data_IF_864013605914
#
_entry.id   IF_864013605914
#
_cell.length_a   1.000
_cell.length_b   1.000
_cell.length_c   1.000
_cell.angle_alpha   90.00
_cell.angle_beta   90.00
_cell.angle_gamma   90.00
#
_symmetry.space_group_name_H-M   'P 1'
#
loop_
_entity.id
_entity.type
_entity.pdbx_description
1 polymer ?
2 non-polymer ?
3 water ?
#
# COMPACT_ATOMS: atom_id res chain seq x y z
N UNK A 4 6.96 7.09 -15.80
CA UNK A 4 6.08 6.71 -14.70
C UNK A 4 5.25 5.48 -15.06
N UNK A 5 5.03 4.60 -14.07
CA UNK A 5 4.22 3.41 -14.27
C UNK A 5 2.74 3.79 -14.25
N UNK A 6 1.86 2.78 -14.32
CA UNK A 6 0.43 3.02 -14.26
C UNK A 6 -0.14 2.84 -12.87
N UNK A 7 0.44 3.51 -11.88
CA UNK A 7 -0.06 3.43 -10.51
C UNK A 7 -1.33 4.25 -10.30
N UNK A 8 -1.76 5.02 -11.29
CA UNK A 8 -2.88 5.93 -11.14
C UNK A 8 -3.98 5.71 -12.17
N UNK A 9 -3.88 4.68 -13.00
CA UNK A 9 -4.83 4.48 -14.08
C UNK A 9 -6.22 4.16 -13.54
N UNK A 10 -7.23 4.79 -14.14
CA UNK A 10 -8.62 4.63 -13.74
C UNK A 10 -9.43 4.09 -14.93
N UNK A 11 -10.27 3.06 -14.73
CA UNK A 11 -10.54 2.40 -13.45
C UNK A 11 -9.51 1.31 -13.11
N UNK A 12 -9.36 1.06 -11.82
CA UNK A 12 -8.47 -0.02 -11.36
C UNK A 12 -9.12 -1.35 -11.66
N UNK A 13 -8.37 -2.34 -12.15
CA UNK A 13 -8.97 -3.65 -12.47
C UNK A 13 -9.63 -4.28 -11.25
N UNK A 14 -10.52 -5.23 -11.52
CA UNK A 14 -11.35 -5.84 -10.48
C UNK A 14 -10.56 -6.74 -9.54
N UNK A 15 -9.33 -7.11 -9.88
CA UNK A 15 -8.54 -7.99 -9.02
C UNK A 15 -7.08 -7.52 -9.01
N UNK A 16 -6.40 -7.85 -7.91
CA UNK A 16 -5.00 -7.50 -7.74
C UNK A 16 -4.28 -8.67 -7.09
N UNK A 17 -2.95 -8.64 -7.15
CA UNK A 17 -2.11 -9.65 -6.54
C UNK A 17 -0.80 -9.00 -6.13
N UNK A 18 -0.53 -8.98 -4.83
CA UNK A 18 0.67 -8.35 -4.29
C UNK A 18 1.63 -9.45 -3.85
N UNK A 19 2.83 -9.45 -4.43
CA UNK A 19 3.85 -10.44 -4.14
C UNK A 19 5.05 -9.76 -3.49
N UNK A 20 5.61 -10.41 -2.47
CA UNK A 20 6.76 -9.89 -1.74
C UNK A 20 7.83 -10.97 -1.68
N UNK A 21 9.07 -10.60 -1.99
CA UNK A 21 10.16 -11.56 -2.10
C UNK A 21 11.30 -11.19 -1.16
N UNK A 22 11.96 -12.23 -0.65
CA UNK A 22 13.16 -12.08 0.17
C UNK A 22 14.37 -12.53 -0.65
N UNK A 23 15.40 -11.70 -0.68
CA UNK A 23 16.63 -12.04 -1.40
C UNK A 23 17.47 -12.94 -0.51
N UNK A 24 17.63 -14.21 -0.91
CA UNK A 24 18.40 -15.16 -0.14
C UNK A 24 19.62 -15.70 -0.87
N UNK A 25 19.61 -15.73 -2.20
CA UNK A 25 20.76 -16.16 -3.01
C UNK A 25 21.13 -15.02 -3.94
N UNK A 26 21.95 -14.07 -3.48
CA UNK A 26 22.23 -12.88 -4.30
C UNK A 26 23.04 -13.17 -5.55
N UNK A 27 23.78 -14.28 -5.59
CA UNK A 27 24.57 -14.60 -6.76
C UNK A 27 23.71 -14.90 -7.98
N UNK A 28 22.46 -15.32 -7.76
CA UNK A 28 21.53 -15.62 -8.85
C UNK A 28 20.65 -14.42 -9.23
N UNK A 29 20.90 -13.26 -8.63
CA UNK A 29 20.07 -12.09 -8.92
C UNK A 29 20.16 -11.63 -10.37
N UNK A 30 21.34 -11.55 -11.01
CA UNK A 30 21.37 -11.13 -12.42
C UNK A 30 20.51 -11.99 -13.32
N UNK A 31 20.47 -13.31 -13.09
CA UNK A 31 19.64 -14.17 -13.92
C UNK A 31 18.15 -13.90 -13.70
N UNK A 32 17.76 -13.52 -12.49
CA UNK A 32 16.36 -13.25 -12.21
C UNK A 32 15.91 -11.91 -12.78
N UNK A 33 16.78 -10.89 -12.71
CA UNK A 33 16.42 -9.57 -13.22
C UNK A 33 16.28 -9.59 -14.74
N UNK A 34 17.10 -10.37 -15.43
CA UNK A 34 17.04 -10.43 -16.89
C UNK A 34 15.74 -11.06 -17.38
N UNK A 35 15.02 -11.78 -16.52
CA UNK A 35 13.74 -12.35 -16.88
C UNK A 35 12.54 -11.61 -16.30
N UNK A 36 12.76 -10.72 -15.32
CA UNK A 36 11.68 -9.99 -14.69
C UNK A 36 11.46 -8.62 -15.33
N UNK A 37 12.54 -7.87 -15.54
CA UNK A 37 12.41 -6.50 -16.04
C UNK A 37 11.73 -6.41 -17.40
N UNK A 38 12.00 -7.29 -18.39
CA UNK A 38 11.23 -7.23 -19.65
C UNK A 38 9.73 -7.41 -19.47
N UNK A 39 9.27 -7.86 -18.30
CA UNK A 39 7.84 -8.03 -18.05
C UNK A 39 7.22 -6.87 -17.29
N UNK A 40 8.03 -6.02 -16.64
CA UNK A 40 7.52 -4.88 -15.90
C UNK A 40 7.02 -3.82 -16.88
N UNK A 41 5.72 -3.87 -17.20
CA UNK A 41 5.13 -2.92 -18.12
C UNK A 41 4.61 -1.66 -17.42
N UNK A 42 4.43 -1.70 -16.11
CA UNK A 42 3.91 -0.58 -15.36
C UNK A 42 2.40 -0.53 -15.25
N UNK A 43 1.68 -1.27 -16.09
CA UNK A 43 0.23 -1.28 -16.08
C UNK A 43 -0.35 -2.58 -15.56
N UNK A 44 0.11 -3.72 -16.10
CA UNK A 44 -0.33 -5.02 -15.60
C UNK A 44 0.61 -5.59 -14.56
N UNK A 45 1.90 -5.20 -14.61
CA UNK A 45 2.90 -5.67 -13.65
C UNK A 45 3.72 -4.47 -13.21
N UNK A 46 3.61 -4.12 -11.93
CA UNK A 46 4.34 -3.00 -11.36
C UNK A 46 5.41 -3.51 -10.41
N UNK A 47 6.47 -2.72 -10.25
CA UNK A 47 7.63 -3.13 -9.46
C UNK A 47 7.97 -2.06 -8.43
N UNK A 48 8.39 -2.52 -7.25
CA UNK A 48 8.84 -1.63 -6.19
C UNK A 48 10.05 -2.18 -5.48
N UNK A 49 11.12 -1.39 -5.40
CA UNK A 49 12.37 -1.82 -4.80
C UNK A 49 12.34 -1.53 -3.31
N UNK A 50 12.72 -2.53 -2.50
CA UNK A 50 12.78 -2.36 -1.07
C UNK A 50 14.17 -1.97 -0.59
N UNK A 51 14.21 -1.47 0.64
CA UNK A 51 15.49 -1.04 1.21
C UNK A 51 16.54 -2.15 1.29
N UNK A 52 16.23 -3.38 1.72
CA UNK A 52 17.29 -4.40 1.75
C UNK A 52 17.86 -4.75 0.39
N UNK A 53 17.07 -4.61 -0.67
CA UNK A 53 17.59 -4.88 -2.02
C UNK A 53 18.58 -3.81 -2.45
N UNK A 54 18.30 -2.54 -2.13
CA UNK A 54 19.26 -1.48 -2.42
C UNK A 54 20.49 -1.62 -1.53
N UNK A 55 20.30 -2.04 -0.28
CA UNK A 55 21.43 -2.20 0.62
C UNK A 55 22.30 -3.38 0.22
N UNK A 56 21.70 -4.43 -0.32
CA UNK A 56 22.47 -5.59 -0.75
C UNK A 56 23.33 -5.28 -1.97
N UNK A 57 22.93 -4.30 -2.77
CA UNK A 57 23.69 -3.88 -3.94
C UNK A 57 24.64 -2.73 -3.65
N UNK A 58 24.68 -2.24 -2.41
CA UNK A 58 25.59 -1.19 -2.01
C UNK A 58 25.19 0.21 -2.44
N UNK A 59 24.31 0.35 -3.43
CA UNK A 59 23.87 1.65 -3.90
C UNK A 59 22.66 2.10 -3.09
N UNK A 60 22.70 3.32 -2.58
CA UNK A 60 21.64 3.87 -1.74
C UNK A 60 20.76 4.79 -2.57
N UNK A 61 19.45 4.52 -2.54
CA UNK A 61 18.47 5.29 -3.30
C UNK A 61 17.94 6.42 -2.41
N UNK A 62 17.94 7.67 -2.88
CA UNK A 62 17.47 8.78 -2.03
C UNK A 62 15.97 8.66 -1.79
N UNK A 63 15.59 8.75 -0.50
CA UNK A 63 14.22 8.63 -0.09
C UNK A 63 13.79 7.23 0.30
N UNK A 64 14.49 6.20 -0.18
CA UNK A 64 14.14 4.83 0.14
C UNK A 64 14.73 4.42 1.48
N UNK A 65 13.89 3.88 2.36
CA UNK A 65 14.30 3.43 3.68
C UNK A 65 13.30 2.38 4.16
N UNK A 66 13.69 1.55 5.13
CA UNK A 66 12.76 0.53 5.62
C UNK A 66 11.52 1.15 6.26
N UNK A 67 10.48 0.32 6.39
CA UNK A 67 9.27 0.75 7.08
C UNK A 67 9.61 1.15 8.52
N UNK A 68 9.11 2.28 9.00
CA UNK A 68 9.58 2.81 10.28
C UNK A 68 9.09 1.99 11.47
N UNK A 69 9.80 2.16 12.58
CA UNK A 69 9.44 1.55 13.85
C UNK A 69 8.79 2.61 14.72
N UNK A 70 7.52 2.40 15.06
CA UNK A 70 6.73 3.39 15.79
C UNK A 70 6.48 2.89 17.20
N UNK A 71 7.28 3.38 18.15
CA UNK A 71 7.10 3.06 19.56
C UNK A 71 5.83 3.74 20.08
N UNK A 72 4.69 3.09 19.89
CA UNK A 72 3.40 3.65 20.28
C UNK A 72 2.60 2.59 21.02
N UNK A 73 1.38 2.95 21.40
CA UNK A 73 0.48 2.04 22.09
C UNK A 73 -0.22 1.08 21.14
N UNK A 74 -0.05 1.26 19.83
CA UNK A 74 -0.64 0.35 18.84
C UNK A 74 0.49 -0.25 18.01
N UNK A 75 0.21 -1.42 17.45
CA UNK A 75 1.22 -2.24 16.78
C UNK A 75 1.13 -2.02 15.27
N UNK A 76 2.17 -1.42 14.70
CA UNK A 76 2.33 -1.32 13.25
C UNK A 76 3.60 -2.07 12.88
N UNK A 77 3.49 -3.33 12.47
CA UNK A 77 4.70 -4.13 12.23
C UNK A 77 5.50 -3.62 11.04
N UNK A 78 6.80 -3.86 11.09
CA UNK A 78 7.72 -3.52 10.02
C UNK A 78 8.19 -4.82 9.38
N UNK A 79 7.50 -5.23 8.31
CA UNK A 79 7.85 -6.44 7.60
C UNK A 79 8.48 -6.10 6.25
N UNK A 80 9.59 -5.38 6.29
CA UNK A 80 10.22 -4.90 5.07
C UNK A 80 10.81 -6.07 4.28
N UNK A 81 10.50 -6.12 2.99
CA UNK A 81 11.01 -7.13 2.08
C UNK A 81 11.86 -6.46 1.00
N UNK A 82 12.43 -7.28 0.13
CA UNK A 82 13.38 -6.77 -0.85
C UNK A 82 12.69 -6.30 -2.13
N UNK A 83 11.66 -7.01 -2.57
CA UNK A 83 11.05 -6.73 -3.86
C UNK A 83 9.53 -6.87 -3.74
N UNK A 84 8.82 -6.00 -4.46
CA UNK A 84 7.35 -5.97 -4.46
C UNK A 84 6.86 -6.01 -5.90
N UNK A 85 6.00 -6.97 -6.21
CA UNK A 85 5.36 -7.08 -7.52
C UNK A 85 3.88 -6.81 -7.37
N UNK A 86 3.38 -5.82 -8.10
CA UNK A 86 1.98 -5.43 -8.06
C UNK A 86 1.34 -5.87 -9.37
N UNK A 87 0.52 -6.92 -9.30
CA UNK A 87 -0.19 -7.44 -10.45
C UNK A 87 -1.63 -6.94 -10.45
N UNK A 88 -2.06 -6.39 -11.58
CA UNK A 88 -3.42 -5.87 -11.74
C UNK A 88 -4.06 -6.53 -12.95
N UNK A 89 -5.33 -6.91 -12.81
CA UNK A 89 -6.03 -7.55 -13.90
C UNK A 89 -7.44 -7.90 -13.50
N UNK A 90 -8.28 -8.09 -14.52
CA UNK A 90 -9.68 -8.43 -14.28
C UNK A 90 -9.88 -9.91 -14.04
N UNK A 91 -9.01 -10.76 -14.59
CA UNK A 91 -9.13 -12.20 -14.44
C UNK A 91 -8.36 -12.64 -13.20
N UNK A 92 -9.09 -13.10 -12.18
CA UNK A 92 -8.46 -13.55 -10.96
C UNK A 92 -7.59 -14.79 -11.20
N UNK A 93 -8.03 -15.67 -12.10
CA UNK A 93 -7.26 -16.86 -12.38
C UNK A 93 -5.98 -16.58 -13.14
N UNK A 94 -5.99 -15.58 -14.02
CA UNK A 94 -4.77 -15.22 -14.74
C UNK A 94 -3.71 -14.68 -13.79
N UNK A 95 -4.13 -13.93 -12.78
CA UNK A 95 -3.18 -13.43 -11.79
C UNK A 95 -2.59 -14.56 -10.96
N UNK A 96 -3.38 -15.61 -10.70
CA UNK A 96 -2.87 -16.77 -9.97
C UNK A 96 -1.90 -17.57 -10.82
N UNK A 97 -2.15 -17.65 -12.12
CA UNK A 97 -1.23 -18.37 -13.00
C UNK A 97 0.06 -17.58 -13.19
N UNK A 98 -0.03 -16.25 -13.24
CA UNK A 98 1.18 -15.46 -13.50
C UNK A 98 2.06 -15.37 -12.25
N UNK A 99 1.48 -15.31 -11.06
CA UNK A 99 2.30 -15.28 -9.85
C UNK A 99 3.06 -16.59 -9.69
N UNK A 100 2.51 -17.70 -10.16
CA UNK A 100 3.25 -18.96 -10.13
C UNK A 100 4.40 -18.95 -11.13
N UNK A 101 4.19 -18.32 -12.29
CA UNK A 101 5.28 -18.19 -13.26
C UNK A 101 6.36 -17.23 -12.77
N UNK A 102 5.94 -16.13 -12.13
CA UNK A 102 6.91 -15.19 -11.58
C UNK A 102 7.68 -15.80 -10.41
N UNK A 103 7.02 -16.68 -9.64
CA UNK A 103 7.69 -17.30 -8.50
C UNK A 103 8.81 -18.23 -8.95
N UNK A 104 8.61 -18.92 -10.08
CA UNK A 104 9.62 -19.85 -10.58
C UNK A 104 10.78 -19.12 -11.25
N UNK A 105 10.48 -18.08 -12.03
CA UNK A 105 11.53 -17.35 -12.74
C UNK A 105 12.43 -16.56 -11.80
N UNK A 106 11.95 -16.23 -10.59
CA UNK A 106 12.74 -15.48 -9.64
C UNK A 106 13.60 -16.34 -8.73
N UNK A 107 13.31 -17.64 -8.65
CA UNK A 107 14.13 -18.56 -7.87
C UNK A 107 15.41 -18.90 -8.63
N UNK A 108 16.51 -19.18 -7.92
CA UNK A 108 16.66 -19.22 -6.46
C UNK A 108 17.09 -17.90 -5.84
N UNK A 109 17.12 -16.84 -6.64
CA UNK A 109 17.58 -15.54 -6.14
C UNK A 109 16.59 -14.96 -5.13
N UNK A 110 15.30 -15.00 -5.45
CA UNK A 110 14.27 -14.39 -4.61
C UNK A 110 13.23 -15.45 -4.26
N UNK A 111 12.99 -15.65 -2.97
CA UNK A 111 11.96 -16.55 -2.50
C UNK A 111 10.72 -15.76 -2.09
N UNK A 112 9.55 -16.28 -2.44
CA UNK A 112 8.30 -15.60 -2.12
C UNK A 112 8.08 -15.60 -0.61
N UNK A 113 8.07 -14.39 -0.02
CA UNK A 113 7.87 -14.20 1.41
C UNK A 113 6.42 -13.91 1.78
N UNK A 114 5.66 -13.24 0.93
CA UNK A 114 4.28 -12.93 1.22
C UNK A 114 3.51 -12.76 -0.09
N UNK A 115 2.22 -13.10 -0.05
CA UNK A 115 1.35 -12.98 -1.21
C UNK A 115 -0.05 -12.60 -0.75
N UNK A 116 -0.70 -11.71 -1.51
CA UNK A 116 -2.02 -11.18 -1.17
C UNK A 116 -2.91 -11.29 -2.38
N UNK A 117 -4.02 -12.05 -2.25
CA UNK A 117 -5.02 -12.16 -3.30
C UNK A 117 -6.06 -11.06 -3.08
N UNK A 118 -5.96 -9.99 -3.86
CA UNK A 118 -6.76 -8.80 -3.68
C UNK A 118 -7.88 -8.68 -4.69
N UNK A 119 -8.93 -7.97 -4.30
CA UNK A 119 -10.05 -7.67 -5.18
C UNK A 119 -10.61 -6.31 -4.81
N UNK A 120 -11.13 -5.60 -5.82
CA UNK A 120 -11.74 -4.30 -5.62
C UNK A 120 -13.22 -4.51 -5.29
N UNK A 121 -13.59 -4.25 -4.04
CA UNK A 121 -14.93 -4.56 -3.55
C UNK A 121 -15.87 -3.42 -3.90
N UNK A 122 -16.87 -3.72 -4.75
CA UNK A 122 -17.91 -2.77 -5.13
C UNK A 122 -17.33 -1.48 -5.71
N UNK A 123 -16.30 -1.63 -6.54
CA UNK A 123 -15.70 -0.50 -7.23
C UNK A 123 -14.79 0.37 -6.39
N UNK A 124 -14.74 0.18 -5.08
CA UNK A 124 -13.88 0.97 -4.23
C UNK A 124 -14.41 1.11 -2.82
N UNK A 125 -15.05 0.06 -2.32
CA UNK A 125 -15.61 0.04 -0.98
C UNK A 125 -14.83 -0.93 -0.10
N UNK A 126 -14.75 -0.61 1.18
CA UNK A 126 -14.18 -1.53 2.16
C UNK A 126 -15.23 -2.57 2.55
N UNK A 127 -14.76 -3.71 3.05
CA UNK A 127 -15.66 -4.78 3.45
C UNK A 127 -16.64 -4.35 4.53
N UNK A 128 -16.31 -3.32 5.31
CA UNK A 128 -17.23 -2.76 6.29
C UNK A 128 -18.34 -1.94 5.64
N UNK A 129 -18.31 -1.73 4.33
CA UNK A 129 -19.31 -0.98 3.63
C UNK A 129 -18.96 0.48 3.41
N UNK A 130 -17.96 1.00 4.11
CA UNK A 130 -17.60 2.41 3.99
C UNK A 130 -16.76 2.63 2.73
N UNK A 131 -17.15 3.66 1.95
CA UNK A 131 -16.46 3.98 0.71
C UNK A 131 -15.11 4.62 1.04
N UNK A 132 -14.02 3.89 0.78
CA UNK A 132 -12.68 4.43 0.95
C UNK A 132 -12.17 4.94 -0.40
N UNK A 133 -11.51 6.09 -0.36
CA UNK A 133 -11.07 6.76 -1.57
C UNK A 133 -11.92 7.95 -1.98
N UNK A 134 -12.84 8.40 -1.11
CA UNK A 134 -13.67 9.55 -1.44
C UNK A 134 -12.84 10.83 -1.51
N UNK A 135 -11.96 11.04 -0.53
CA UNK A 135 -11.15 12.24 -0.45
C UNK A 135 -9.79 12.09 -1.13
N UNK A 136 -9.69 11.22 -2.14
CA UNK A 136 -8.49 11.17 -2.95
C UNK A 136 -8.38 12.43 -3.80
N UNK A 137 -7.16 12.89 -4.07
CA UNK A 137 -6.99 14.08 -4.91
C UNK A 137 -7.62 13.88 -6.29
N UNK A 138 -8.01 14.99 -6.91
CA UNK A 138 -8.64 14.94 -8.22
C UNK A 138 -7.66 14.41 -9.26
N UNK A 139 -8.21 14.07 -10.44
CA UNK A 139 -7.43 13.37 -11.45
C UNK A 139 -6.20 14.14 -11.91
N UNK A 140 -6.19 15.47 -11.76
CA UNK A 140 -5.02 16.26 -12.10
C UNK A 140 -4.13 16.57 -10.89
N UNK A 141 -4.67 16.44 -9.67
CA UNK A 141 -3.85 16.55 -8.47
C UNK A 141 -3.12 15.26 -8.12
N UNK A 142 -3.51 14.14 -8.73
CA UNK A 142 -2.94 12.85 -8.37
C UNK A 142 -1.47 12.78 -8.79
N UNK A 143 -1.17 13.14 -10.04
CA UNK A 143 0.21 13.11 -10.51
C UNK A 143 1.09 14.04 -9.69
N UNK A 144 0.53 15.17 -9.23
CA UNK A 144 1.33 16.12 -8.46
C UNK A 144 1.65 15.55 -7.07
N UNK A 145 0.74 14.78 -6.49
CA UNK A 145 0.91 14.30 -5.12
C UNK A 145 1.56 12.93 -5.03
N UNK A 146 1.55 12.14 -6.11
CA UNK A 146 2.08 10.79 -6.08
C UNK A 146 3.43 10.63 -6.77
N UNK A 147 3.76 11.48 -7.73
CA UNK A 147 4.95 11.33 -8.54
C UNK A 147 5.97 12.38 -8.14
N UNK A 148 7.25 11.97 -8.09
CA UNK A 148 8.33 12.86 -7.68
C UNK A 148 8.92 13.53 -8.93
N UNK A 149 10.17 13.98 -8.85
CA UNK A 149 10.77 14.71 -9.96
C UNK A 149 11.14 13.77 -11.11
N UNK A 150 11.82 12.66 -10.80
CA UNK A 150 12.28 11.74 -11.82
C UNK A 150 11.14 10.94 -12.45
N UNK A 151 9.98 10.87 -11.79
CA UNK A 151 8.93 9.97 -12.19
C UNK A 151 8.75 8.82 -11.24
N UNK A 152 9.55 8.73 -10.18
CA UNK A 152 9.45 7.69 -9.18
C UNK A 152 8.32 7.98 -8.21
N UNK A 153 7.81 6.93 -7.60
CA UNK A 153 6.82 7.05 -6.53
C UNK A 153 7.27 6.22 -5.34
N UNK A 154 6.92 6.67 -4.15
CA UNK A 154 7.30 6.01 -2.91
C UNK A 154 6.04 5.48 -2.24
N UNK A 155 5.87 4.17 -2.28
CA UNK A 155 4.65 3.50 -1.84
C UNK A 155 4.84 2.84 -0.48
N UNK A 156 3.77 2.84 0.31
CA UNK A 156 3.73 2.19 1.61
C UNK A 156 2.61 1.18 1.63
N UNK A 157 2.93 -0.06 1.97
CA UNK A 157 1.97 -1.17 1.98
C UNK A 157 1.72 -1.63 3.40
N UNK A 158 0.46 -1.95 3.70
CA UNK A 158 0.08 -2.41 5.03
C UNK A 158 -1.11 -3.35 4.89
N UNK A 159 -0.97 -4.56 5.43
CA UNK A 159 -2.03 -5.57 5.35
C UNK A 159 -2.82 -5.53 6.65
N UNK A 160 -3.99 -4.88 6.60
CA UNK A 160 -4.85 -4.75 7.76
C UNK A 160 -5.83 -5.90 7.82
N UNK A 161 -5.95 -6.53 8.99
CA UNK A 161 -6.90 -7.62 9.21
C UNK A 161 -8.08 -7.09 10.01
N UNK A 162 -9.28 -7.26 9.48
CA UNK A 162 -10.49 -6.76 10.12
C UNK A 162 -11.12 -7.82 11.02
N UNK A 163 -11.79 -7.34 12.07
CA UNK A 163 -12.68 -8.18 12.87
C UNK A 163 -14.10 -7.77 12.49
N UNK A 164 -14.55 -8.26 11.33
CA UNK A 164 -15.85 -7.86 10.80
C UNK A 164 -16.98 -8.31 11.71
N UNK A 165 -16.84 -9.45 12.38
CA UNK A 165 -17.90 -9.92 13.28
C UNK A 165 -18.08 -8.98 14.47
N UNK A 166 -17.00 -8.31 14.89
CA UNK A 166 -17.08 -7.37 16.00
C UNK A 166 -17.51 -5.98 15.56
N UNK A 167 -16.97 -5.49 14.44
CA UNK A 167 -17.31 -4.14 13.99
C UNK A 167 -18.78 -4.05 13.59
N UNK A 168 -19.30 -5.06 12.91
CA UNK A 168 -20.69 -5.06 12.48
C UNK A 168 -21.66 -5.37 13.62
N UNK A 169 -21.18 -5.87 14.75
CA UNK A 169 -22.05 -6.09 15.90
C UNK A 169 -22.30 -4.80 16.69
N UNK A 170 -21.40 -3.83 16.59
CA UNK A 170 -21.60 -2.55 17.25
C UNK A 170 -22.78 -1.81 16.63
N UNK A 171 -23.42 -0.92 17.39
CA UNK A 171 -24.48 -0.09 16.80
C UNK A 171 -23.93 0.78 15.68
N UNK A 172 -24.84 1.17 14.78
CA UNK A 172 -24.43 1.93 13.60
C UNK A 172 -23.82 3.27 13.98
N UNK A 173 -24.22 3.84 15.13
CA UNK A 173 -23.62 5.09 15.57
C UNK A 173 -22.18 4.89 16.03
N UNK A 174 -21.89 3.76 16.68
CA UNK A 174 -20.52 3.47 17.08
C UNK A 174 -19.63 3.22 15.87
N UNK A 175 -20.15 2.52 14.86
CA UNK A 175 -19.39 2.27 13.65
C UNK A 175 -19.09 3.57 12.91
N UNK A 176 -20.04 4.50 12.89
CA UNK A 176 -19.82 5.78 12.22
C UNK A 176 -18.83 6.64 12.97
N UNK A 177 -18.84 6.58 14.31
CA UNK A 177 -17.89 7.37 15.10
C UNK A 177 -16.46 6.86 14.98
N UNK A 178 -16.28 5.59 14.62
CA UNK A 178 -14.94 5.05 14.39
C UNK A 178 -14.40 5.52 13.06
N UNK A 179 -15.22 5.43 12.01
CA UNK A 179 -14.78 5.85 10.67
C UNK A 179 -14.76 7.37 10.58
N UNK A 180 -15.77 8.04 11.12
CA UNK A 180 -15.94 9.46 10.94
C UNK A 180 -16.92 9.84 9.85
N UNK A 181 -17.56 8.87 9.20
CA UNK A 181 -18.57 9.12 8.18
C UNK A 181 -19.77 8.22 8.41
N UNK A 182 -20.94 8.71 8.01
CA UNK A 182 -22.16 7.93 8.12
C UNK A 182 -22.18 6.84 7.06
N UNK A 183 -22.53 5.61 7.48
CA UNK A 183 -22.61 4.52 6.51
C UNK A 183 -23.81 4.68 5.58
N UNK A 184 -24.86 5.36 6.05
CA UNK A 184 -26.07 5.49 5.24
C UNK A 184 -25.95 6.51 4.13
N UNK A 185 -24.97 7.42 4.19
CA UNK A 185 -24.87 8.42 3.13
C UNK A 185 -23.45 8.96 2.91
N UNK A 186 -22.42 8.36 3.51
CA UNK A 186 -21.03 8.76 3.30
C UNK A 186 -20.80 10.24 3.60
N UNK A 187 -21.54 10.78 4.55
CA UNK A 187 -21.39 12.18 4.94
C UNK A 187 -20.52 12.26 6.18
N UNK A 188 -19.65 13.26 6.21
CA UNK A 188 -18.72 13.43 7.31
C UNK A 188 -19.45 13.84 8.59
N UNK A 189 -19.15 13.16 9.69
CA UNK A 189 -19.67 13.51 11.01
C UNK A 189 -18.78 14.60 11.59
N UNK A 190 -19.20 15.85 11.41
CA UNK A 190 -18.37 16.99 11.82
C UNK A 190 -18.15 17.05 13.32
N UNK A 191 -18.96 16.34 14.11
CA UNK A 191 -18.79 16.30 15.55
C UNK A 191 -18.41 14.91 16.06
N UNK A 192 -17.87 14.06 15.18
CA UNK A 192 -17.35 12.79 15.60
C UNK A 192 -16.11 13.00 16.49
N UNK A 193 -15.79 12.02 17.33
CA UNK A 193 -14.58 12.15 18.16
C UNK A 193 -13.34 12.34 17.30
N UNK A 194 -12.34 13.04 17.87
CA UNK A 194 -11.09 13.23 17.15
C UNK A 194 -10.41 11.91 16.83
N UNK A 195 -10.76 10.84 17.54
CA UNK A 195 -10.24 9.51 17.25
C UNK A 195 -10.89 8.87 16.03
N UNK A 196 -11.83 9.54 15.37
CA UNK A 196 -12.40 9.01 14.14
C UNK A 196 -11.34 8.99 13.04
N UNK A 197 -11.43 7.98 12.17
CA UNK A 197 -10.37 7.78 11.18
C UNK A 197 -10.24 8.98 10.24
N UNK A 198 -11.37 9.54 9.82
CA UNK A 198 -11.30 10.71 8.95
C UNK A 198 -10.82 11.93 9.74
N UNK A 199 -11.14 12.00 11.04
CA UNK A 199 -10.60 13.06 11.87
C UNK A 199 -9.11 12.91 12.08
N UNK A 200 -8.63 11.67 12.25
CA UNK A 200 -7.20 11.44 12.41
C UNK A 200 -6.44 11.70 11.11
N UNK A 201 -7.03 11.35 9.96
CA UNK A 201 -6.35 11.40 8.68
C UNK A 201 -6.84 12.53 7.79
N UNK A 202 -7.43 13.57 8.37
CA UNK A 202 -7.82 14.74 7.58
C UNK A 202 -6.59 15.31 6.90
N UNK A 203 -6.52 15.15 5.56
CA UNK A 203 -5.31 15.53 4.83
C UNK A 203 -4.99 17.00 4.96
N UNK A 204 -6.01 17.85 5.14
CA UNK A 204 -5.78 19.28 5.31
C UNK A 204 -5.49 19.68 6.75
N UNK A 205 -5.70 18.77 7.72
CA UNK A 205 -5.41 19.08 9.11
C UNK A 205 -3.92 19.09 9.41
N UNK A 206 -3.11 18.38 8.63
CA UNK A 206 -1.66 18.40 8.79
C UNK A 206 -1.13 19.70 8.21
N UNK A 207 -0.65 20.58 9.09
CA UNK A 207 -0.31 21.94 8.67
C UNK A 207 0.81 21.99 7.65
N UNK A 208 1.95 21.28 7.81
CA UNK A 208 3.01 21.40 6.81
C UNK A 208 2.96 20.34 5.71
N UNK A 209 2.31 19.20 5.99
CA UNK A 209 2.38 18.08 5.07
C UNK A 209 1.34 18.20 3.96
N UNK A 210 1.46 17.30 2.97
CA UNK A 210 0.64 17.29 1.78
C UNK A 210 -0.28 16.06 1.78
N UNK A 211 -0.76 15.68 0.60
CA UNK A 211 -1.75 14.61 0.45
C UNK A 211 -1.05 13.32 0.03
N UNK A 212 -1.86 12.30 -0.25
CA UNK A 212 -1.36 11.03 -0.76
C UNK A 212 -2.43 10.42 -1.66
N UNK A 213 -1.99 9.49 -2.51
CA UNK A 213 -2.86 8.80 -3.45
C UNK A 213 -2.97 7.35 -3.01
N UNK A 214 -4.16 6.95 -2.56
CA UNK A 214 -4.39 5.60 -2.07
C UNK A 214 -4.91 4.70 -3.19
N UNK A 215 -4.42 3.46 -3.21
CA UNK A 215 -4.80 2.46 -4.20
C UNK A 215 -5.06 1.12 -3.52
N UNK A 216 -5.80 1.15 -2.42
CA UNK A 216 -6.03 -0.04 -1.62
C UNK A 216 -7.07 -0.94 -2.27
N UNK A 217 -7.02 -2.23 -1.89
CA UNK A 217 -8.02 -3.22 -2.29
C UNK A 217 -8.30 -4.11 -1.10
N UNK A 218 -9.39 -4.87 -1.19
CA UNK A 218 -9.78 -5.81 -0.16
C UNK A 218 -9.12 -7.18 -0.40
N UNK A 219 -9.01 -7.96 0.67
CA UNK A 219 -8.37 -9.27 0.60
C UNK A 219 -9.09 -10.26 1.49
N UNK A 220 -8.87 -11.54 1.20
CA UNK A 220 -9.43 -12.64 1.99
C UNK A 220 -8.46 -13.82 1.90
N UNK A 221 -8.09 -14.36 3.06
CA UNK A 221 -7.09 -15.41 3.15
C UNK A 221 -7.54 -16.43 4.19
N UNK A 222 -6.63 -17.37 4.51
CA UNK A 222 -6.79 -18.17 5.72
C UNK A 222 -6.47 -17.35 6.96
N UNK A 223 -5.79 -16.21 6.78
CA UNK A 223 -5.48 -15.30 7.88
C UNK A 223 -6.67 -14.43 8.27
N UNK A 224 -7.75 -14.46 7.49
CA UNK A 224 -8.91 -13.62 7.72
C UNK A 224 -9.24 -12.79 6.48
N UNK A 225 -9.63 -11.54 6.72
CA UNK A 225 -9.97 -10.62 5.65
C UNK A 225 -9.80 -9.19 6.14
N UNK A 226 -9.69 -8.27 5.19
CA UNK A 226 -9.52 -6.87 5.52
C UNK A 226 -9.18 -6.02 4.32
N UNK A 227 -8.31 -5.02 4.52
CA UNK A 227 -7.91 -4.08 3.49
C UNK A 227 -6.41 -4.14 3.29
N UNK A 228 -5.98 -4.25 2.03
CA UNK A 228 -4.57 -4.16 1.67
C UNK A 228 -4.28 -2.71 1.34
N UNK A 229 -3.76 -1.97 2.31
CA UNK A 229 -3.61 -0.53 2.18
C UNK A 229 -2.38 -0.17 1.36
N UNK A 230 -2.58 0.65 0.33
CA UNK A 230 -1.50 1.14 -0.53
C UNK A 230 -1.58 2.65 -0.56
N UNK A 231 -0.46 3.31 -0.24
CA UNK A 231 -0.38 4.76 -0.22
C UNK A 231 0.80 5.21 -1.05
N UNK A 232 0.52 5.89 -2.16
CA UNK A 232 1.54 6.41 -3.06
C UNK A 232 1.81 7.89 -2.75
N UNK A 233 3.02 8.32 -3.04
CA UNK A 233 3.39 9.70 -2.81
C UNK A 233 4.79 9.97 -3.29
N UNK A 234 5.07 11.27 -3.50
CA UNK A 234 6.40 11.71 -3.87
C UNK A 234 7.43 11.46 -2.78
N UNK A 235 6.99 11.15 -1.57
CA UNK A 235 7.87 10.77 -0.48
C UNK A 235 7.04 10.02 0.55
N UNK A 236 7.72 9.40 1.50
CA UNK A 236 7.05 8.73 2.60
C UNK A 236 6.62 9.70 3.70
N UNK A 237 6.87 11.00 3.53
CA UNK A 237 6.56 11.96 4.58
C UNK A 237 5.05 12.08 4.80
N UNK A 238 4.28 12.08 3.71
CA UNK A 238 2.82 12.18 3.84
C UNK A 238 2.26 11.00 4.60
N UNK A 239 2.72 9.78 4.28
CA UNK A 239 2.18 8.60 4.93
C UNK A 239 2.65 8.47 6.37
N UNK A 240 3.95 8.74 6.62
CA UNK A 240 4.49 8.52 7.96
C UNK A 240 3.91 9.50 8.97
N UNK A 241 3.64 10.75 8.54
CA UNK A 241 3.03 11.70 9.45
C UNK A 241 1.59 11.30 9.75
N UNK A 242 0.95 10.60 8.82
CA UNK A 242 -0.41 10.11 9.07
C UNK A 242 -0.40 8.96 10.08
N UNK A 243 0.49 7.99 9.87
CA UNK A 243 0.53 6.81 10.73
C UNK A 243 0.93 7.17 12.16
N UNK A 244 1.87 8.10 12.31
CA UNK A 244 2.21 8.58 13.65
C UNK A 244 1.03 9.31 14.29
N UNK A 245 0.27 10.04 13.48
CA UNK A 245 -0.94 10.68 13.97
C UNK A 245 -1.98 9.65 14.40
N UNK A 246 -2.14 8.60 13.60
CA UNK A 246 -3.12 7.56 13.94
C UNK A 246 -2.68 6.76 15.16
N UNK A 247 -1.37 6.54 15.31
CA UNK A 247 -0.84 5.75 16.43
C UNK A 247 -0.83 6.52 17.74
N UNK A 248 -1.21 7.80 17.73
CA UNK A 248 -1.19 8.61 18.94
C UNK A 248 0.14 9.25 19.27
N UNK A 249 1.06 9.34 18.30
CA UNK A 249 2.36 9.92 18.58
C UNK A 249 2.33 11.44 18.54
N UNK A 250 1.55 12.03 17.64
CA UNK A 250 1.43 13.48 17.59
C UNK A 250 0.66 14.01 18.79
N UNK A 251 -0.40 13.31 19.18
CA UNK A 251 -1.14 13.59 20.41
C UNK A 251 -1.76 12.29 20.88
N UNK A 252 -1.96 12.16 22.19
CA UNK A 252 -2.35 10.91 22.80
C UNK A 252 -3.63 10.26 22.32
N UNK A 253 -4.16 10.73 21.19
CA UNK A 253 -5.41 10.20 20.64
C UNK A 253 -5.07 9.10 19.63
N UNK A 254 -5.60 7.92 19.88
CA UNK A 254 -5.36 6.75 19.03
C UNK A 254 -6.50 6.60 18.06
N UNK A 255 -6.19 6.32 16.79
CA UNK A 255 -7.21 6.14 15.77
C UNK A 255 -8.18 5.04 16.16
N UNK A 256 -9.45 5.23 15.79
CA UNK A 256 -10.47 4.26 16.12
C UNK A 256 -10.41 2.97 15.33
N UNK A 257 -9.67 2.97 14.21
CA UNK A 257 -9.54 1.76 13.41
C UNK A 257 -8.88 0.63 14.21
N UNK A 258 -7.98 0.97 15.12
CA UNK A 258 -7.27 -0.05 15.90
C UNK A 258 -8.17 -0.78 16.88
N UNK A 259 -9.46 -0.44 16.96
CA UNK A 259 -10.35 -1.15 17.85
C UNK A 259 -10.91 -2.41 17.19
N UNK A 260 -11.00 -2.44 15.86
CA UNK A 260 -11.48 -3.61 15.13
C UNK A 260 -10.52 -4.10 14.06
N UNK A 261 -9.44 -3.39 13.77
CA UNK A 261 -8.52 -3.80 12.73
C UNK A 261 -7.08 -3.51 13.17
N UNK A 262 -6.15 -4.34 12.70
CA UNK A 262 -4.75 -4.16 13.01
C UNK A 262 -3.93 -4.56 11.80
N UNK A 263 -2.86 -3.83 11.49
CA UNK A 263 -2.02 -4.20 10.35
C UNK A 263 -1.16 -5.41 10.69
N UNK A 264 -1.04 -6.32 9.72
CA UNK A 264 -0.21 -7.51 9.89
C UNK A 264 1.18 -7.36 9.28
N UNK A 265 1.32 -6.54 8.24
CA UNK A 265 2.60 -6.30 7.59
C UNK A 265 2.81 -4.80 7.44
N UNK A 266 3.95 -4.43 6.86
CA UNK A 266 4.28 -3.05 6.62
C UNK A 266 5.62 -2.91 5.94
N UNK A 267 5.69 -2.13 4.87
CA UNK A 267 6.93 -1.99 4.12
C UNK A 267 6.93 -0.73 3.28
N UNK A 268 8.13 -0.18 3.07
CA UNK A 268 8.36 0.92 2.16
C UNK A 268 9.03 0.40 0.90
N UNK A 269 8.55 0.85 -0.26
CA UNK A 269 9.10 0.39 -1.53
C UNK A 269 9.17 1.56 -2.51
N UNK A 270 10.33 1.73 -3.14
CA UNK A 270 10.55 2.77 -4.14
C UNK A 270 10.15 2.23 -5.50
N UNK A 271 9.18 2.89 -6.14
CA UNK A 271 8.73 2.49 -7.47
C UNK A 271 9.59 3.16 -8.52
N UNK A 272 10.36 2.42 -9.30
CA UNK A 272 11.26 3.04 -10.29
C UNK A 272 10.47 3.69 -11.41
N UNK A 273 11.06 4.66 -12.11
CA UNK A 273 10.37 5.29 -13.24
C UNK A 273 10.36 4.38 -14.46
N UNK A 274 9.52 4.76 -15.43
CA UNK A 274 9.40 4.05 -16.70
C UNK A 274 10.09 4.89 -17.78
N UNK A 275 11.19 4.37 -18.31
CA UNK A 275 11.87 5.00 -19.43
C UNK A 275 11.24 4.52 -20.74
N UNK A 276 11.83 4.93 -21.86
CA UNK A 276 11.33 4.48 -23.16
C UNK A 276 11.60 3.01 -23.41
N UNK A 277 12.44 2.36 -22.60
CA UNK A 277 12.78 0.93 -22.75
C UNK A 277 12.53 0.25 -21.41
N UNK A 278 11.27 0.02 -21.09
CA UNK A 278 10.92 -0.71 -19.88
C UNK A 278 11.12 0.12 -18.62
N UNK A 279 11.27 -0.59 -17.51
CA UNK A 279 11.44 0.04 -16.20
C UNK A 279 12.86 0.55 -16.05
N UNK A 280 13.01 1.73 -15.46
CA UNK A 280 14.31 2.38 -15.30
C UNK A 280 14.84 2.07 -13.90
N UNK A 281 15.75 1.09 -13.83
CA UNK A 281 16.48 0.78 -12.61
C UNK A 281 17.93 1.22 -12.68
N UNK A 282 18.22 2.22 -13.50
CA UNK A 282 19.60 2.67 -13.69
C UNK A 282 20.28 3.16 -12.42
N UNK A 283 19.65 3.96 -11.56
CA UNK A 283 20.36 4.40 -10.33
C UNK A 283 20.80 3.24 -9.45
N UNK A 284 20.06 2.14 -9.45
CA UNK A 284 20.47 0.95 -8.72
C UNK A 284 21.42 0.08 -9.52
N UNK A 285 21.57 0.34 -10.82
CA UNK A 285 22.45 -0.43 -11.71
C UNK A 285 22.20 -1.93 -11.63
X LIG B 1 -9.98 8.05 4.47
X LIG B 1 -10.84 3.39 5.56
X LIG B 1 -6.14 2.79 6.59
X LIG B 1 -5.23 7.29 5.07
X LIG B 1 -10.64 6.85 4.69
X LIG B 1 -12.06 6.60 4.56
X LIG B 1 -12.29 5.31 4.86
X LIG B 1 -11.03 4.70 5.19
X LIG B 1 -13.66 4.61 4.85
X LIG B 1 -13.12 7.62 4.13
X LIG B 1 -12.95 7.89 2.64
X LIG B 1 -12.53 9.31 2.42
X LIG B 1 -12.80 10.16 3.31
X LIG B 1 -11.94 9.59 1.35
X LIG B 1 -9.66 2.83 6.00
X LIG B 1 -9.49 1.53 6.63
X LIG B 1 -8.18 1.37 6.90
X LIG B 1 -7.49 2.56 6.47
X LIG B 1 -10.67 0.56 6.89
X LIG B 1 -7.43 0.19 7.56
X LIG B 1 -8.03 -0.87 8.13
X LIG B 1 -5.49 3.98 6.36
X LIG B 1 -4.15 4.33 6.79
X LIG B 1 -3.90 5.58 6.36
X LIG B 1 -5.07 6.05 5.67
X LIG B 1 -3.24 3.37 7.59
X LIG B 1 -2.63 6.46 6.56
X LIG B 1 -1.53 6.10 7.23
X LIG B 1 -6.43 7.89 4.78
X LIG B 1 -6.59 9.24 4.28
X LIG B 1 -7.90 9.46 4.11
X LIG B 1 -8.62 8.25 4.49
X LIG B 1 -5.45 10.23 4.01
X LIG B 1 -8.51 10.78 3.59
X LIG B 1 -9.40 11.42 4.65
X LIG B 1 -9.60 12.88 4.36
X LIG B 1 -10.55 13.49 4.94
X LIG B 1 -8.82 13.45 3.56
X LIG B 1 -10.04 5.67 5.08
X LIG B 1 -8.41 3.43 5.92
X LIG B 1 -6.02 5.06 5.68
X LIG B 1 -7.68 7.32 4.89
X LIG B 1 -8.04 5.39 5.44
#
# INVERSE_FOLDING_TARGET
>A
MPFQQGLLATPVPAHARHLFFTLQSPEALPAALDALLPQVDGKQLLLGVGAPLAKALGREIPGLRPFPLLDAAVENPSTQHALWLWLRGDERGDLLLRTQALEQALAPALSLADSVDGFLHRGGYDLTGYEDGTENPTDEEVVQAAIAADGSSFAAFQLWKHDLQYFKSLPQADQDNIIGRRLSDNEKLDDAPASAHVKRTAQESFEPEAFMVRRSVSWADQRGAGLAFVALGKSFEAFEVQLRRMSGLEDGIIDGLYRFSRPLTGGYYWCPPMSETGVDLSPLLRA
>B hetero
1 HEM CHA CHB CHC CHD C1A C2A C3A C4A CMA CAA CBA CGA O1A O2A C1B C2B C3B C4B CMB CAB CBB C1C C2C C3C C4C CMC CAC CBC C1D C2D C3D C4D CMD CAD CBD CGD O1D O2D NA NB NC ND FE
#
